data_IF_258233938668
#
_entry.id   IF_258233938668
#
_cell.length_a   1.000
_cell.length_b   1.000
_cell.length_c   1.000
_cell.angle_alpha   90.00
_cell.angle_beta   90.00
_cell.angle_gamma   90.00
#
_symmetry.space_group_name_H-M   'P 1'
#
loop_
_entity.id
_entity.type
_entity.pdbx_description
1 polymer ?
#
# COMPACT_ATOMS: atom_id res chain seq x y z
N UNK A 1 42.31 52.02 -30.13
CA UNK A 1 41.98 50.91 -29.80
C UNK A 1 42.16 50.48 -29.13
N UNK A 2 41.63 50.88 -27.59
CA UNK A 2 41.92 50.89 -26.19
C UNK A 2 40.63 50.57 -25.65
N UNK A 3 39.70 50.02 -24.88
CA UNK A 3 38.35 50.69 -24.33
C UNK A 3 37.19 49.06 -24.48
N UNK A 4 37.66 47.95 -24.81
CA UNK A 4 36.12 46.85 -24.60
C UNK A 4 36.38 45.81 -23.68
N UNK A 5 36.95 45.62 -22.61
CA UNK A 5 37.65 44.66 -21.88
C UNK A 5 37.63 44.86 -20.27
N UNK A 6 36.66 45.64 -19.96
CA UNK A 6 36.30 45.86 -18.18
C UNK A 6 34.71 45.54 -18.08
N UNK A 7 33.99 44.81 -18.76
CA UNK A 7 32.92 44.68 -18.23
C UNK A 7 31.95 43.30 -17.69
N UNK A 8 32.96 42.06 -18.10
CA UNK A 8 32.54 41.38 -17.38
C UNK A 8 33.12 40.17 -16.47
N UNK A 9 33.41 40.76 -15.42
CA UNK A 9 33.96 40.16 -14.06
C UNK A 9 33.10 40.46 -12.68
N UNK A 10 32.06 41.57 -13.11
CA UNK A 10 31.40 41.92 -11.79
C UNK A 10 29.90 40.96 -11.79
N UNK A 11 29.53 39.69 -12.61
CA UNK A 11 28.42 39.09 -12.69
C UNK A 11 28.45 37.68 -12.25
N UNK A 12 29.40 37.23 -11.07
CA UNK A 12 29.52 35.47 -11.15
C UNK A 12 29.78 35.68 -10.30
N UNK A 13 29.92 36.66 -9.28
CA UNK A 13 29.89 36.96 -7.50
C UNK A 13 28.44 36.87 -6.57
N UNK A 14 27.42 37.35 -7.25
CA UNK A 14 26.39 36.85 -6.48
C UNK A 14 25.24 36.02 -6.84
N UNK A 15 25.19 34.97 -7.26
CA UNK A 15 24.61 33.45 -8.15
C UNK A 15 24.99 32.81 -6.69
N UNK A 16 26.13 32.46 -6.16
CA UNK A 16 26.80 31.04 -5.11
C UNK A 16 26.56 31.62 -4.12
N UNK A 17 25.68 32.64 -3.39
CA UNK A 17 25.35 32.86 -1.91
C UNK A 17 23.88 32.69 -1.82
N UNK A 18 22.58 31.87 -2.71
CA UNK A 18 21.73 31.93 -2.75
C UNK A 18 21.25 30.54 -2.39
N UNK A 19 21.59 29.34 -2.43
CA UNK A 19 22.19 28.24 -2.28
C UNK A 19 22.48 27.70 -0.80
N UNK A 20 22.89 28.12 -0.32
CA UNK A 20 23.11 27.54 1.25
C UNK A 20 22.34 27.78 2.45
N UNK A 21 20.83 27.94 1.86
CA UNK A 21 20.07 28.31 2.85
C UNK A 21 18.58 27.23 3.05
N UNK A 22 19.02 26.06 2.51
CA UNK A 22 17.50 25.28 2.33
C UNK A 22 17.91 23.62 2.52
N UNK A 23 19.04 23.46 2.91
CA UNK A 23 18.95 22.19 3.52
C UNK A 23 19.52 22.04 5.27
N UNK A 24 18.52 22.73 5.69
CA UNK A 24 18.56 22.65 7.39
C UNK A 24 17.40 21.72 7.70
N UNK A 25 16.86 20.70 7.10
CA UNK A 25 16.07 19.95 7.44
C UNK A 25 17.17 19.20 8.23
N UNK A 26 16.80 19.15 9.79
CA UNK A 26 16.65 18.06 10.90
C UNK A 26 15.88 16.71 10.15
N UNK A 27 16.69 16.10 9.44
CA UNK A 27 16.57 14.87 9.66
C UNK A 27 17.06 14.21 11.08
N UNK A 28 15.84 14.35 11.70
CA UNK A 28 15.86 13.64 13.40
C UNK A 28 15.51 12.21 12.65
N UNK A 29 16.62 11.62 12.38
CA UNK A 29 16.80 10.46 12.64
C UNK A 29 16.00 9.26 13.88
N UNK A 30 14.82 9.07 13.32
CA UNK A 30 13.59 8.66 13.54
C UNK A 30 14.51 7.22 14.68
N UNK A 31 14.70 7.13 15.51
CA UNK A 31 15.42 6.47 16.18
C UNK A 31 14.64 5.13 16.48
N UNK A 32 15.12 4.04 16.31
CA UNK A 32 14.55 3.15 16.02
C UNK A 32 13.79 1.94 17.24
N UNK A 33 12.72 1.84 17.44
CA UNK A 33 12.15 1.63 18.73
C UNK A 33 12.19 -0.26 18.29
N UNK A 34 12.33 -0.92 19.54
CA UNK A 34 12.71 -2.24 19.49
C UNK A 34 11.57 -3.09 19.65
N UNK A 35 11.04 -4.42 18.44
CA UNK A 35 9.87 -4.75 18.30
C UNK A 35 10.23 -6.06 18.86
N UNK A 36 9.53 -7.30 19.13
CA UNK A 36 8.81 -8.50 18.63
C UNK A 36 9.95 -9.05 17.82
N UNK A 37 10.56 -10.21 18.69
CA UNK A 37 11.57 -11.48 17.57
C UNK A 37 12.88 -10.25 16.99
N UNK A 38 13.17 -8.91 17.62
CA UNK A 38 14.74 -8.58 17.63
C UNK A 38 15.96 -9.27 18.42
N UNK A 39 16.72 -9.57 17.38
CA UNK A 39 18.26 -10.28 18.45
C UNK A 39 19.17 -8.29 18.47
N UNK A 40 19.23 -9.05 19.76
CA UNK A 40 20.37 -7.86 20.43
C UNK A 40 20.95 -8.42 20.80
N UNK A 41 22.32 -7.79 20.97
CA UNK A 41 23.66 -7.61 21.14
C UNK A 41 23.59 -6.87 22.72
N UNK A 42 24.00 -7.15 23.12
CA UNK A 42 24.38 -6.80 24.95
C UNK A 42 25.95 -6.54 25.13
N UNK A 43 26.57 -5.33 25.53
CA UNK A 43 27.82 -4.99 25.68
C UNK A 43 28.21 -4.80 27.15
N UNK A 44 28.95 -5.15 28.16
CA UNK A 44 29.08 -4.66 29.21
C UNK A 44 30.55 -4.74 29.77
N UNK A 45 30.78 -3.39 29.74
CA UNK A 45 33.05 -2.84 29.59
C UNK A 45 33.12 -4.07 30.77
N UNK A 46 34.05 -4.48 30.44
CA UNK A 46 35.26 -4.95 32.03
C UNK A 46 34.17 -6.10 32.38
N UNK A 47 32.94 -6.59 31.87
CA UNK A 47 32.05 -7.74 32.41
C UNK A 47 31.79 -8.78 30.69
N UNK A 48 32.68 -9.70 31.07
CA UNK A 48 32.66 -11.04 29.63
C UNK A 48 31.51 -11.44 29.89
N UNK A 49 30.96 -11.78 31.29
CA UNK A 49 30.39 -13.02 31.14
C UNK A 49 28.79 -12.35 31.29
N UNK A 50 28.53 -11.20 31.05
CA UNK A 50 27.35 -10.85 30.52
C UNK A 50 27.21 -9.87 29.68
N UNK A 51 28.14 -10.61 28.63
CA UNK A 51 28.12 -10.14 26.92
C UNK A 51 27.00 -11.12 26.71
N UNK A 52 25.85 -10.60 26.00
CA UNK A 52 24.83 -11.32 25.39
C UNK A 52 24.44 -11.22 24.07
N UNK A 53 23.90 -12.67 23.38
CA UNK A 53 22.89 -12.15 22.01
C UNK A 53 21.65 -12.57 22.82
N UNK A 54 20.83 -11.94 22.79
CA UNK A 54 19.07 -12.31 23.37
C UNK A 54 17.81 -11.54 22.46
N UNK A 55 17.36 -12.56 22.04
CA UNK A 55 16.03 -11.97 21.10
C UNK A 55 15.19 -11.24 21.85
N UNK A 56 14.72 -10.87 21.65
CA UNK A 56 13.00 -10.09 22.49
C UNK A 56 11.92 -11.32 22.46
N UNK A 57 11.09 -11.73 23.47
CA UNK A 57 9.95 -12.12 23.28
C UNK A 57 8.91 -11.68 22.88
N UNK A 58 7.79 -12.58 22.64
CA UNK A 58 6.39 -12.18 22.20
C UNK A 58 5.89 -11.39 23.40
N UNK A 59 6.13 -11.44 24.52
CA UNK A 59 5.69 -10.68 25.35
C UNK A 59 6.34 -9.42 25.24
N UNK A 60 7.80 -8.89 24.37
CA UNK A 60 8.63 -7.56 24.46
C UNK A 60 9.30 -7.69 25.76
N UNK A 61 9.78 -8.60 26.36
CA UNK A 61 10.62 -8.99 27.22
C UNK A 61 12.52 -9.48 26.76
N UNK A 62 13.54 -8.92 26.73
CA UNK A 62 14.61 -9.73 27.23
C UNK A 62 14.84 -10.25 28.34
N UNK A 63 15.92 -11.72 28.47
CA UNK A 63 16.11 -12.30 29.53
C UNK A 63 17.64 -11.53 29.81
N UNK A 64 18.42 -11.51 30.59
CA UNK A 64 19.55 -10.37 30.99
C UNK A 64 20.35 -11.16 32.24
N UNK A 65 21.70 -11.38 32.49
CA UNK A 65 22.07 -11.75 33.27
C UNK A 65 21.95 -10.92 34.77
N UNK A 66 21.85 -11.71 35.74
CA UNK A 66 21.57 -10.63 37.03
C UNK A 66 20.46 -10.00 37.21
N UNK A 67 19.81 -9.41 36.04
CA UNK A 67 18.83 -7.96 36.09
C UNK A 67 17.13 -8.77 35.90
N UNK A 68 17.75 -10.08 35.62
CA UNK A 68 16.39 -11.06 35.17
C UNK A 68 15.84 -10.57 34.22
N UNK A 69 14.35 -10.71 33.88
CA UNK A 69 13.10 -10.12 32.70
C UNK A 69 13.58 -8.42 32.58
N UNK A 70 13.81 -7.72 31.79
CA UNK A 70 13.53 -6.42 31.31
C UNK A 70 12.52 -6.16 30.29
N UNK A 71 11.25 -5.64 30.33
CA UNK A 71 10.83 -5.18 29.14
C UNK A 71 12.12 -4.02 28.24
N UNK A 72 11.62 -4.26 27.29
CA UNK A 72 12.51 -3.59 26.28
C UNK A 72 12.04 -2.99 24.53
N UNK A 73 10.50 -3.50 24.76
CA UNK A 73 9.39 -3.34 23.31
C UNK A 73 9.13 -1.72 23.49
N UNK A 74 9.40 -1.18 22.55
CA UNK A 74 9.07 0.25 21.95
C UNK A 74 9.97 1.28 22.76
N UNK A 75 11.15 0.77 22.97
CA UNK A 75 12.14 1.38 23.59
C UNK A 75 13.37 1.63 22.84
N UNK A 76 14.22 2.59 22.18
CA UNK A 76 15.71 2.72 22.03
C UNK A 76 16.56 2.12 22.65
N UNK A 77 17.32 1.62 21.61
CA UNK A 77 18.74 1.20 22.39
C UNK A 77 18.93 1.94 23.58
N UNK A 78 19.39 3.50 23.55
CA UNK A 78 20.06 3.95 24.58
C UNK A 78 19.01 3.95 25.70
N UNK A 79 17.68 3.59 25.52
CA UNK A 79 16.98 3.73 26.78
C UNK A 79 17.20 2.75 27.17
N UNK A 80 17.12 1.49 26.51
CA UNK A 80 17.60 -0.52 27.56
C UNK A 80 18.85 -0.04 27.96
N UNK A 81 19.89 0.64 27.49
CA UNK A 81 21.23 0.83 27.91
C UNK A 81 21.40 1.39 29.44
N UNK A 82 20.19 2.63 29.54
CA UNK A 82 19.84 3.02 30.79
C UNK A 82 19.30 2.14 32.01
N UNK A 83 18.01 1.36 31.40
CA UNK A 83 17.23 0.56 32.67
C UNK A 83 18.17 -0.58 32.46
N UNK A 84 19.65 -1.39 31.62
CA UNK A 84 20.62 -2.58 32.16
C UNK A 84 21.22 -1.61 32.90
N UNK A 85 21.78 -0.42 32.69
CA UNK A 85 22.84 0.24 33.74
C UNK A 85 22.60 0.26 35.17
N UNK A 86 21.06 0.91 34.72
CA UNK A 86 20.11 0.82 36.69
C UNK A 86 20.15 -0.43 37.21
N UNK A 87 19.65 -1.30 36.41
CA UNK A 87 19.71 -2.53 37.15
C UNK A 87 21.04 -3.61 37.44
N UNK A 88 22.01 -3.40 37.03
CA UNK A 88 23.11 -3.52 37.25
C UNK A 88 23.32 -3.03 38.38
N UNK A 89 23.38 -1.54 38.89
CA UNK A 89 23.98 -1.02 39.73
C UNK A 89 23.22 -1.13 41.22
N UNK A 90 21.70 -1.18 41.10
CA UNK A 90 20.90 -1.91 42.26
C UNK A 90 21.73 -3.51 43.08
N UNK A 91 22.33 -4.52 41.61
CA UNK A 91 23.04 -5.83 42.26
C UNK A 91 24.51 -5.23 42.29
N UNK A 92 25.08 -3.92 43.16
CA UNK A 92 25.96 -3.96 43.58
C UNK A 92 27.47 -3.48 42.26
N UNK A 93 27.22 -3.15 41.18
CA UNK A 93 27.98 -2.59 39.90
C UNK A 93 28.36 -1.01 40.04
N UNK A 94 29.20 -0.79 40.41
CA UNK A 94 30.03 0.71 40.48
C UNK A 94 29.98 0.79 38.66
N UNK A 95 29.09 2.03 38.30
CA UNK A 95 29.34 2.71 37.16
C UNK A 95 29.19 1.53 35.89
N UNK A 96 28.23 0.45 35.43
CA UNK A 96 29.01 -0.07 34.38
C UNK A 96 28.39 0.72 33.58
N UNK A 97 29.15 0.48 32.40
CA UNK A 97 28.74 0.88 30.90
C UNK A 97 28.09 0.04 30.18
N UNK A 98 27.27 0.04 29.22
CA UNK A 98 26.10 -0.37 28.92
C UNK A 98 26.11 -0.44 27.53
N UNK A 99 26.54 -0.92 26.22
CA UNK A 99 26.14 -0.88 24.82
C UNK A 99 25.42 -1.78 24.74
N UNK A 100 24.08 -1.00 23.70
CA UNK A 100 22.62 -2.11 22.96
C UNK A 100 23.14 -2.08 21.78
N UNK A 101 23.39 -2.91 20.87
CA UNK A 101 23.10 -2.46 19.25
C UNK A 101 21.85 -4.07 19.00
N UNK A 102 21.11 -3.23 17.72
CA UNK A 102 20.47 -4.57 16.84
C UNK A 102 21.48 -5.18 16.33
N UNK A 103 21.22 -6.58 16.42
CA UNK A 103 22.66 -6.81 15.44
C UNK A 103 21.41 -7.69 14.01
N UNK A 104 20.59 -7.77 14.47
CA UNK A 104 19.11 -8.55 13.35
C UNK A 104 18.13 -7.94 13.63
N UNK A 105 17.63 -7.70 12.81
CA UNK A 105 15.72 -7.05 12.90
C UNK A 105 15.02 -7.98 12.98
N UNK A 106 13.87 -8.39 13.50
CA UNK A 106 12.85 -9.12 13.21
C UNK A 106 12.12 -9.16 11.63
N UNK A 107 12.26 -10.45 10.95
CA UNK A 107 11.53 -9.60 10.10
C UNK A 107 9.80 -9.23 9.83
N UNK A 108 10.00 -8.03 9.27
CA UNK A 108 8.79 -7.23 9.44
C UNK A 108 7.83 -7.55 8.10
N UNK A 109 7.34 -8.72 8.00
CA UNK A 109 6.68 -9.54 6.73
C UNK A 109 5.73 -8.90 6.92
N UNK A 110 4.55 -8.14 5.63
CA UNK A 110 3.40 -8.52 5.13
C UNK A 110 2.92 -9.46 4.26
N UNK A 111 1.53 -9.82 4.01
CA UNK A 111 0.91 -10.58 3.07
C UNK A 111 0.06 -9.40 2.12
N UNK A 112 0.06 -9.97 1.07
CA UNK A 112 -0.92 -9.04 0.49
C UNK A 112 -1.53 -10.37 -0.50
N UNK A 113 -3.15 -10.23 -0.73
CA UNK A 113 -3.63 -11.58 -1.03
C UNK A 113 -4.43 -11.05 -1.63
N UNK A 114 -4.88 -12.29 -2.99
CA UNK A 114 -5.99 -11.41 -3.54
C UNK A 114 -6.30 -11.23 -5.56
N UNK A 115 -6.42 -10.48 -5.63
CA UNK A 115 -6.53 -9.79 -6.90
C UNK A 115 -4.86 -8.72 -7.07
N UNK A 116 -4.40 -9.49 -7.00
CA UNK A 116 -2.86 -8.42 -7.81
C UNK A 116 -2.41 -9.21 -8.97
N UNK A 117 -1.61 -8.55 -9.30
CA UNK A 117 -0.80 -8.95 -10.55
C UNK A 117 0.37 -9.45 -10.20
N UNK A 118 1.12 -9.77 -9.41
CA UNK A 118 2.05 -10.93 -8.62
C UNK A 118 1.54 -12.32 -8.90
N UNK A 119 0.34 -12.35 -8.43
CA UNK A 119 -0.88 -13.60 -8.25
C UNK A 119 -1.12 -13.72 -7.00
N UNK A 120 -2.19 -14.39 -6.63
CA UNK A 120 -2.80 -14.73 -5.42
C UNK A 120 -1.87 -14.08 -4.35
N UNK A 121 -1.16 -14.89 -4.04
CA UNK A 121 -0.18 -14.63 -2.55
C UNK A 121 1.05 -14.03 -2.71
N UNK A 122 1.16 -12.71 -2.58
CA UNK A 122 2.73 -12.13 -2.11
C UNK A 122 3.03 -11.97 -0.95
N UNK A 123 4.06 -11.46 -0.47
CA UNK A 123 4.88 -11.60 0.57
C UNK A 123 5.97 -10.40 0.49
N UNK A 124 6.15 -8.77 0.81
CA UNK A 124 7.28 -8.34 1.43
C UNK A 124 7.52 -7.82 2.90
N UNK A 125 8.76 -7.80 2.60
CA UNK A 125 9.02 -6.88 4.31
C UNK A 125 8.99 -5.25 4.44
N UNK A 126 8.32 -4.89 5.30
CA UNK A 126 8.66 -3.37 5.53
C UNK A 126 10.26 -2.62 5.85
N UNK A 127 10.54 -2.05 5.00
CA UNK A 127 12.07 -1.59 5.22
C UNK A 127 12.35 -1.14 6.63
N UNK A 128 13.83 -1.51 7.20
CA UNK A 128 14.17 -1.00 8.16
C UNK A 128 14.27 0.50 8.51
N UNK A 129 13.27 0.46 9.71
CA UNK A 129 13.63 2.02 9.50
C UNK A 129 12.59 3.06 9.18
N UNK A 130 11.90 2.28 7.49
CA UNK A 130 10.85 2.93 7.39
C UNK A 130 9.19 2.66 7.67
N UNK A 131 8.47 3.08 6.60
CA UNK A 131 7.27 2.90 6.63
C UNK A 131 6.57 2.40 5.24
N UNK A 132 5.61 1.23 5.23
CA UNK A 132 5.29 0.72 4.05
C UNK A 132 3.45 0.96 4.32
N UNK A 133 2.80 1.65 3.45
CA UNK A 133 1.53 1.68 3.63
C UNK A 133 1.05 1.05 2.38
N UNK A 134 -0.79 0.74 2.52
CA UNK A 134 -1.10 -0.30 1.68
C UNK A 134 -0.96 -0.25 0.47
N UNK A 135 -1.32 0.89 -0.09
CA UNK A 135 -1.09 1.22 -1.63
C UNK A 135 0.00 0.76 -1.52
N UNK A 136 1.32 1.34 -1.08
CA UNK A 136 2.38 0.83 -1.60
C UNK A 136 2.93 -0.87 -1.57
N UNK A 137 2.09 -1.57 -0.51
CA UNK A 137 2.60 -3.18 -0.38
C UNK A 137 1.82 -3.72 -1.70
N UNK A 138 0.40 -3.32 -2.41
CA UNK A 138 -0.04 -3.45 -3.52
C UNK A 138 1.08 -3.13 -4.62
N UNK A 139 1.44 -2.27 -4.96
CA UNK A 139 2.11 -1.87 -5.96
C UNK A 139 3.89 -2.56 -5.69
N UNK A 140 3.81 -3.28 -4.43
CA UNK A 140 5.41 -3.78 -4.76
C UNK A 140 4.84 -4.91 -5.26
N UNK A 141 3.30 -5.71 -5.07
CA UNK A 141 2.88 -6.97 -5.49
C UNK A 141 2.72 -6.73 -7.11
N UNK A 142 3.12 -5.56 -7.66
CA UNK A 142 2.70 -5.84 -8.87
C UNK A 142 1.81 -4.86 -9.47
N UNK A 143 1.25 -4.14 -8.46
CA UNK A 143 -0.20 -3.60 -8.54
C UNK A 143 -1.73 -4.07 -8.49
N UNK A 144 -2.30 -3.63 -9.07
CA UNK A 144 -3.98 -4.22 -8.65
C UNK A 144 -4.33 -5.09 -9.82
N UNK A 145 -4.87 -6.45 -9.98
CA UNK A 145 -5.59 -6.89 -10.94
C UNK A 145 -6.56 -6.46 -11.84
N UNK A 146 -6.38 -6.52 -13.16
CA UNK A 146 -7.98 -5.48 -13.64
C UNK A 146 -9.26 -6.29 -13.16
N UNK A 147 -9.95 -7.65 -12.52
CA UNK A 147 -10.61 -7.89 -11.38
C UNK A 147 -10.52 -7.73 -10.39
N UNK A 148 -9.36 -6.59 -9.74
CA UNK A 148 -9.80 -6.27 -8.14
C UNK A 148 -10.72 -5.42 -7.98
N UNK A 149 -11.48 -5.72 -7.10
CA UNK A 149 -12.43 -4.55 -6.32
C UNK A 149 -11.76 -3.35 -5.50
N UNK A 150 -11.48 -2.46 -6.01
CA UNK A 150 -11.00 -1.36 -5.22
C UNK A 150 -11.72 -0.67 -4.20
N UNK A 151 -13.35 -0.97 -4.22
CA UNK A 151 -13.65 -0.28 -3.16
C UNK A 151 -13.59 -1.52 -1.88
N UNK A 152 -13.17 -2.96 -1.74
CA UNK A 152 -13.61 -3.14 -0.75
C UNK A 152 -12.40 -3.60 -0.65
N UNK A 153 -11.52 -2.85 -0.60
CA UNK A 153 -9.66 -3.30 -0.50
C UNK A 153 -9.46 -3.34 1.40
N UNK A 154 -9.29 -4.32 2.01
CA UNK A 154 -9.55 -4.22 3.44
C UNK A 154 -7.59 -4.72 3.93
N UNK A 155 -7.50 -4.78 5.19
CA UNK A 155 -5.95 -4.36 5.49
C UNK A 155 -6.67 -5.16 7.13
N UNK A 156 -6.13 -7.05 7.42
CA UNK A 156 -6.60 -7.68 8.51
C UNK A 156 -5.40 -7.26 9.21
N UNK A 157 -5.59 -6.73 10.76
CA UNK A 157 -4.47 -6.95 11.32
C UNK A 157 -4.92 -7.51 13.32
N UNK A 158 -4.02 -8.50 13.28
CA UNK A 158 -4.36 -9.22 14.46
C UNK A 158 -4.33 -8.38 15.99
N UNK A 159 -4.59 -8.28 16.89
CA UNK A 159 -4.54 -7.43 18.33
C UNK A 159 -4.04 -8.50 18.94
N UNK A 160 -2.99 -7.90 20.39
CA UNK A 160 -2.20 -9.25 21.43
C UNK A 160 -3.34 -10.22 21.57
N UNK A 161 -4.73 -9.70 21.56
CA UNK A 161 -5.60 -10.32 22.25
C UNK A 161 -6.31 -11.70 21.28
N UNK A 162 -5.47 -11.59 19.99
CA UNK A 162 -5.86 -12.93 18.95
C UNK A 162 -7.32 -12.20 18.19
N UNK A 163 -7.64 -10.87 18.39
CA UNK A 163 -9.15 -10.57 17.69
C UNK A 163 -7.98 -9.80 16.41
N UNK A 164 -9.22 -10.13 15.07
CA UNK A 164 -9.07 -9.42 13.92
C UNK A 164 -9.74 -8.24 13.83
N UNK A 165 -8.90 -7.43 13.20
CA UNK A 165 -9.49 -6.16 13.51
C UNK A 165 -9.15 -5.43 11.59
N UNK A 166 -9.96 -5.10 10.98
CA UNK A 166 -10.83 -4.66 9.79
C UNK A 166 -10.60 -3.68 9.39
N UNK A 167 -9.76 -2.89 8.54
CA UNK A 167 -9.49 -1.81 7.92
C UNK A 167 -9.99 -1.59 6.75
N UNK A 168 -10.82 -0.78 6.51
CA UNK A 168 -11.00 -0.14 4.88
C UNK A 168 -9.66 0.35 4.00
N UNK A 169 -9.56 0.14 3.09
CA UNK A 169 -8.46 1.09 2.27
C UNK A 169 -9.12 1.86 1.48
N UNK A 170 -9.23 3.00 1.48
CA UNK A 170 -9.24 4.11 0.55
C UNK A 170 -8.81 3.95 -1.17
N UNK A 171 -8.68 3.26 -1.46
CA UNK A 171 -7.55 2.95 -2.65
C UNK A 171 -8.62 3.41 -3.93
N UNK A 172 -9.86 3.37 -4.04
CA UNK A 172 -10.42 4.27 -5.26
C UNK A 172 -10.51 6.00 -4.78
N UNK A 173 -10.65 5.79 -3.73
CA UNK A 173 -10.27 7.58 -3.85
C UNK A 173 -8.60 7.99 -3.97
N UNK A 174 -8.01 7.40 -3.26
CA UNK A 174 -6.36 7.37 -3.57
C UNK A 174 -6.03 7.33 -4.90
N UNK A 175 -6.76 6.35 -5.87
CA UNK A 175 -6.75 6.08 -7.42
C UNK A 175 -6.94 7.30 -7.80
N UNK A 176 -7.95 7.87 -7.65
CA UNK A 176 -8.70 9.43 -8.01
C UNK A 176 -7.80 10.41 -8.13
N UNK A 177 -7.12 10.31 -7.19
CA UNK A 177 -6.26 11.86 -6.94
C UNK A 177 -6.60 12.24 -5.46
N UNK A 178 -8.25 11.34 -4.78
CA UNK A 178 -8.77 12.47 -4.08
C UNK A 178 -7.81 12.74 -2.62
N UNK A 179 -8.18 13.53 -1.55
CA UNK A 179 -6.40 13.35 -0.18
C UNK A 179 -7.63 12.26 0.26
N UNK A 180 -7.13 11.32 0.10
CA UNK A 180 -7.34 9.90 1.43
C UNK A 180 -6.28 9.64 1.89
N UNK A 181 -6.05 9.46 3.15
CA UNK A 181 -5.09 8.53 4.15
C UNK A 181 -4.85 7.61 3.81
N UNK A 182 -3.28 7.18 3.03
CA UNK A 182 -3.30 5.52 3.09
C UNK A 182 -3.13 5.14 3.99
N UNK A 183 -3.62 3.83 4.47
CA UNK A 183 -3.39 2.75 5.81
C UNK A 183 -1.76 2.45 5.65
N UNK A 184 -1.02 2.95 7.18
CA UNK A 184 0.26 2.20 7.50
C UNK A 184 0.25 1.14 8.04
N UNK A 185 1.25 0.04 7.53
CA UNK A 185 0.84 -1.29 7.53
C UNK A 185 2.28 -1.18 9.23
N UNK A 186 1.02 -2.60 9.48
CA UNK A 186 2.00 -3.21 10.91
C UNK A 186 2.66 -4.32 10.29
N UNK A 187 3.67 -4.69 10.82
CA UNK A 187 4.29 -6.64 10.87
C UNK A 187 3.20 -7.57 11.18
N UNK A 188 3.10 -8.58 10.35
CA UNK A 188 1.92 -9.28 10.05
C UNK A 188 0.68 -9.20 9.74
N UNK A 189 0.47 -7.59 8.89
CA UNK A 189 -0.53 -7.37 8.27
C UNK A 189 -0.97 -8.27 7.41
N UNK A 190 -2.44 -8.31 6.84
CA UNK A 190 -2.68 -8.92 5.70
C UNK A 190 -3.32 -8.09 4.61
N UNK A 191 -3.26 -7.73 3.50
CA UNK A 191 -4.21 -6.66 2.85
C UNK A 191 -4.61 -7.59 1.85
N UNK A 192 -5.88 -7.17 1.95
CA UNK A 192 -6.68 -8.42 1.22
C UNK A 192 -7.74 -7.19 -0.06
N UNK A 193 -7.31 -8.27 -1.03
CA UNK A 193 -7.78 -7.59 -2.65
C UNK A 193 -8.55 -8.32 -3.32
N UNK A 194 -10.00 -8.36 -3.18
CA UNK A 194 -11.46 -9.08 -3.11
C UNK A 194 -11.51 -9.05 -4.34
N UNK A 195 -12.35 -9.52 -5.00
CA UNK A 195 -12.65 -9.75 -7.02
C UNK A 195 -13.84 -9.01 -7.10
N UNK A 196 -13.43 -7.83 -7.92
CA UNK A 196 -14.97 -7.23 -8.25
C UNK A 196 -15.69 -8.44 -9.07
N UNK A 197 -17.24 -8.07 -8.33
CA UNK A 197 -18.10 -8.52 -9.93
C UNK A 197 -18.03 -8.23 -11.53
N UNK A 198 -18.07 -9.04 -12.18
CA UNK A 198 -18.24 -8.86 -13.65
C UNK A 198 -19.25 -7.95 -13.95
N UNK A 199 -19.36 -7.28 -15.25
CA UNK A 199 -20.44 -7.18 -16.17
C UNK A 199 -20.05 -8.34 -16.90
N UNK A 200 -21.38 -8.75 -17.31
CA UNK A 200 -21.25 -9.72 -18.06
C UNK A 200 -22.26 -9.62 -19.58
N UNK A 201 -21.31 -9.71 -20.69
CA UNK A 201 -22.20 -9.16 -21.89
C UNK A 201 -23.14 -10.91 -22.08
N UNK A 202 -23.87 -10.88 -22.71
CA UNK A 202 -24.71 -11.92 -22.98
C UNK A 202 -25.45 -11.77 -24.80
N UNK A 203 -25.68 -12.78 -25.67
CA UNK A 203 -26.81 -12.71 -26.30
C UNK A 203 -25.53 -12.80 -28.02
N UNK A 204 -25.89 -11.63 -29.09
CA UNK A 204 -25.42 -12.08 -30.26
C UNK A 204 -23.91 -10.71 -30.27
N UNK A 205 -23.76 -10.73 -29.34
CA UNK A 205 -22.34 -9.92 -29.12
C UNK A 205 -20.80 -10.82 -29.37
N UNK A 206 -19.85 -10.20 -30.34
CA UNK A 206 -18.84 -11.34 -31.12
C UNK A 206 -18.31 -12.27 -30.51
N UNK A 207 -17.74 -11.90 -29.02
CA UNK A 207 -17.32 -12.31 -28.04
C UNK A 207 -17.57 -11.69 -26.97
N UNK A 208 -18.89 -12.53 -26.48
CA UNK A 208 -19.50 -12.60 -25.44
C UNK A 208 -18.79 -13.05 -24.32
N UNK A 209 -19.06 -12.54 -22.45
CA UNK A 209 -18.23 -12.61 -21.78
C UNK A 209 -17.94 -11.98 -20.63
N UNK A 210 -17.38 -11.81 -19.50
CA UNK A 210 -17.05 -11.05 -18.23
C UNK A 210 -15.78 -9.90 -18.73
N UNK A 211 -16.36 -9.01 -18.22
CA UNK A 211 -15.68 -7.45 -18.10
C UNK A 211 -15.42 -7.39 -17.15
N UNK A 212 -14.37 -6.57 -16.43
CA UNK A 212 -14.35 -5.66 -15.08
C UNK A 212 -14.26 -4.11 -15.59
N UNK A 213 -14.96 -3.69 -14.57
CA UNK A 213 -14.57 -1.78 -14.62
C UNK A 213 -14.17 -1.38 -13.59
N UNK A 214 -13.31 -0.35 -13.62
CA UNK A 214 -12.33 -0.21 -12.84
C UNK A 214 -12.69 1.41 -13.04
N UNK A 215 -12.41 2.05 -11.55
CA UNK A 215 -12.93 3.80 -11.37
C UNK A 215 -12.06 4.66 -12.54
N UNK A 216 -11.03 4.10 -12.85
CA UNK A 216 -9.54 4.68 -13.62
C UNK A 216 -10.45 4.60 -15.49
N UNK A 217 -11.03 3.88 -15.29
CA UNK A 217 -11.54 3.57 -16.95
C UNK A 217 -13.23 2.68 -17.08
N UNK A 218 -14.14 3.53 -16.48
CA UNK A 218 -14.86 3.29 -16.00
C UNK A 218 -15.64 2.57 -17.40
N UNK A 219 -16.64 1.84 -17.36
CA UNK A 219 -17.16 0.91 -18.17
C UNK A 219 -18.52 1.72 -18.89
N UNK A 220 -19.32 2.01 -19.98
CA UNK A 220 -20.10 2.07 -20.25
C UNK A 220 -20.79 0.75 -21.41
N UNK A 221 -21.93 0.78 -21.81
CA UNK A 221 -22.93 -0.25 -22.62
C UNK A 221 -21.99 0.09 -24.21
N UNK A 222 -21.87 1.12 -24.39
CA UNK A 222 -20.90 1.47 -26.17
C UNK A 222 -19.23 0.51 -25.80
N UNK A 223 -19.35 0.99 -24.53
CA UNK A 223 -17.51 0.63 -24.60
C UNK A 223 -17.21 -0.81 -24.21
N UNK A 224 -18.34 -1.73 -23.30
CA UNK A 224 -18.62 -3.01 -22.96
C UNK A 224 -18.85 -3.66 -24.42
N UNK A 225 -19.55 -3.55 -25.34
CA UNK A 225 -19.55 -3.92 -26.33
C UNK A 225 -19.11 -3.63 -27.38
N UNK A 226 -18.07 -2.68 -27.61
CA UNK A 226 -16.93 -2.51 -28.28
C UNK A 226 -15.65 -3.48 -27.86
N UNK A 227 -15.33 -3.56 -26.78
CA UNK A 227 -15.11 -4.43 -26.07
C UNK A 227 -15.20 -6.46 -26.15
N UNK A 228 -16.61 -6.23 -26.48
CA UNK A 228 -16.80 -7.48 -27.06
C UNK A 228 -16.84 -7.84 -28.10
N UNK A 229 -16.18 -7.04 -29.16
CA UNK A 229 -15.25 -6.96 -30.45
C UNK A 229 -16.89 -6.42 -31.54
N UNK A 230 -17.96 -5.85 -30.74
CA UNK A 230 -18.91 -5.38 -30.92
C UNK A 230 -20.17 -6.13 -31.47
N UNK A 231 -21.39 -6.10 -32.47
CA UNK A 231 -22.29 -6.92 -32.24
C UNK A 231 -22.03 -7.55 -33.91
N UNK A 232 -22.94 -8.98 -33.67
CA UNK A 232 -22.92 -9.71 -35.05
C UNK A 232 -23.89 -9.32 -36.27
N UNK A 233 -25.01 -8.31 -35.56
CA UNK A 233 -25.94 -7.53 -36.55
C UNK A 233 -25.56 -6.37 -36.16
N UNK A 234 -25.84 -4.98 -37.53
CA UNK A 234 -25.75 -3.92 -36.71
C UNK A 234 -27.00 -3.31 -36.10
N UNK A 235 -28.40 -4.05 -36.35
CA UNK A 235 -29.67 -3.77 -35.98
C UNK A 235 -30.18 -3.91 -34.69
N UNK A 236 -29.15 -4.63 -34.12
CA UNK A 236 -29.29 -5.33 -32.44
C UNK A 236 -28.46 -4.58 -31.21
N UNK A 237 -28.25 -2.94 -31.85
CA UNK A 237 -27.41 -2.38 -30.65
C UNK A 237 -28.68 -1.27 -30.60
N UNK A 238 -30.14 -0.99 -30.89
CA UNK A 238 -31.10 -0.50 -31.33
C UNK A 238 -32.38 -1.00 -29.70
N UNK A 239 -31.68 -1.95 -29.30
CA UNK A 239 -32.73 -2.63 -27.82
C UNK A 239 -31.28 -3.60 -27.51
N UNK A 240 -30.37 -3.14 -26.85
CA UNK A 240 -29.44 -3.66 -25.71
C UNK A 240 -30.19 -3.63 -24.53
N UNK A 241 -30.35 -4.64 -23.45
CA UNK A 241 -31.00 -5.07 -22.26
C UNK A 241 -30.07 -4.41 -21.22
N UNK A 242 -29.78 -3.91 -20.42
CA UNK A 242 -29.32 -4.02 -19.18
C UNK A 242 -30.31 -4.30 -17.94
N UNK A 243 -29.57 -5.13 -17.07
CA UNK A 243 -30.36 -5.86 -15.99
C UNK A 243 -29.18 -5.54 -15.23
N UNK A 244 -29.82 -4.95 -13.94
CA UNK A 244 -29.16 -4.25 -11.99
C UNK A 244 -30.12 -4.26 -11.49
N UNK A 245 -29.41 -5.97 -11.10
CA UNK A 245 -29.78 -6.62 -9.91
C UNK A 245 -31.96 -7.09 -10.28
N UNK A 246 -32.58 -6.51 -9.57
CA UNK A 246 -34.23 -6.39 -10.11
C UNK A 246 -34.70 -5.09 -11.64
N UNK A 247 -33.74 -4.29 -11.60
CA UNK A 247 -34.28 -3.54 -12.67
C UNK A 247 -33.77 -3.56 -13.95
N UNK A 248 -34.69 -3.41 -15.28
CA UNK A 248 -34.27 -3.39 -16.55
C UNK A 248 -34.61 -2.35 -17.31
N UNK A 249 -32.98 -1.92 -17.80
CA UNK A 249 -32.81 -0.63 -19.24
C UNK A 249 -32.99 -1.12 -20.58
N UNK A 250 -33.46 -0.03 -21.12
CA UNK A 250 -33.08 -0.65 -22.44
C UNK A 250 -32.13 0.68 -23.20
N UNK A 251 -31.19 0.25 -23.85
CA UNK A 251 -30.32 1.32 -24.46
C UNK A 251 -30.04 1.23 -25.86
N UNK A 252 -30.03 2.52 -26.31
CA UNK A 252 -30.04 2.19 -27.92
C UNK A 252 -28.74 2.77 -28.32
N UNK A 253 -27.98 2.11 -28.39
CA UNK A 253 -26.44 2.76 -28.95
C UNK A 253 -26.61 3.08 -30.68
N UNK A 254 -27.16 2.08 -31.75
CA UNK A 254 -27.15 2.99 -32.68
C UNK A 254 -27.68 4.51 -32.63
N UNK A 255 -28.75 4.96 -32.17
CA UNK A 255 -29.38 6.47 -31.99
C UNK A 255 -28.36 7.43 -31.19
N UNK A 256 -27.48 6.90 -30.28
CA UNK A 256 -26.10 7.35 -29.55
C UNK A 256 -25.03 7.83 -30.73
N UNK A 257 -25.04 6.31 -31.45
CA UNK A 257 -23.60 6.76 -32.50
C UNK A 257 -24.23 7.90 -33.67
N UNK A 258 -25.44 7.82 -33.88
CA UNK A 258 -25.88 8.68 -35.26
C UNK A 258 -26.12 10.16 -34.67
N UNK A 259 -26.62 10.23 -33.89
CA UNK A 259 -26.63 11.62 -33.13
C UNK A 259 -24.96 12.33 -32.12
N UNK A 260 -24.10 11.42 -32.24
CA UNK A 260 -23.00 12.28 -32.29
C UNK A 260 -22.60 12.30 -30.56
N UNK A 261 -23.93 12.41 -29.22
CA UNK A 261 -23.97 13.18 -28.37
C UNK A 261 -23.33 11.95 -27.71
N UNK A 262 -22.62 12.28 -26.35
CA UNK A 262 -22.14 11.60 -25.32
C UNK A 262 -23.29 11.00 -24.04
N UNK A 263 -24.64 11.73 -24.49
CA UNK A 263 -25.33 12.13 -23.21
C UNK A 263 -26.39 10.93 -22.97
N UNK A 264 -26.41 10.00 -23.75
CA UNK A 264 -27.14 8.45 -23.83
C UNK A 264 -26.53 7.49 -23.03
N UNK A 265 -24.83 7.39 -23.07
CA UNK A 265 -24.93 5.93 -22.76
C UNK A 265 -24.03 5.57 -20.96
N UNK A 266 -24.99 4.27 -20.92
CA UNK A 266 -25.88 4.30 -19.75
C UNK A 266 -24.02 3.87 -19.00
N UNK A 267 -23.55 3.92 -17.97
CA UNK A 267 -22.75 4.06 -16.92
C UNK A 267 -22.65 2.38 -16.76
N UNK A 268 -22.53 1.47 -16.74
CA UNK A 268 -22.32 0.15 -16.15
C UNK A 268 -21.59 0.06 -15.05
N UNK A 269 -22.37 -0.96 -13.51
CA UNK A 269 -22.13 -1.43 -12.24
C UNK A 269 -21.69 -2.49 -12.17
N UNK A 270 -20.62 -3.15 -11.80
CA UNK A 270 -20.11 -4.05 -11.04
C UNK A 270 -21.40 -5.17 -11.12
N UNK A 271 -21.97 -6.41 -11.70
CA UNK A 271 -22.60 -7.40 -11.85
C UNK A 271 -23.79 -6.63 -12.45
N UNK A 272 -23.69 -6.07 -13.51
CA UNK A 272 -24.97 -5.73 -14.54
C UNK A 272 -24.77 -7.04 -15.62
N UNK A 273 -25.93 -7.17 -16.22
CA UNK A 273 -25.91 -7.77 -17.16
C UNK A 273 -26.61 -7.36 -18.37
N UNK A 274 -24.76 -7.23 -19.79
CA UNK A 274 -26.26 -6.16 -20.99
C UNK A 274 -26.21 -7.89 -21.55
N UNK A 275 -27.39 -7.72 -22.17
CA UNK A 275 -27.61 -8.90 -22.97
C UNK A 275 -28.18 -8.30 -24.56
N UNK A 276 -27.30 -8.34 -25.45
CA UNK A 276 -27.91 -7.87 -26.84
C UNK A 276 -28.79 -8.78 -27.62
N UNK A 277 -29.68 -8.46 -28.09
CA UNK A 277 -31.02 -9.10 -28.36
C UNK A 277 -30.81 -9.60 -29.97
N UNK A 278 -31.23 -10.92 -30.25
CA UNK A 278 -31.21 -11.11 -31.41
C UNK A 278 -32.26 -10.85 -32.51
N UNK A 279 -31.98 -10.01 -33.70
CA UNK A 279 -32.46 -9.12 -34.53
C UNK A 279 -33.35 -10.32 -35.49
N UNK A 280 -35.03 -10.37 -34.93
CA UNK A 280 -35.62 -11.22 -36.31
C UNK A 280 -35.74 -10.17 -37.09
N UNK A 281 -35.54 -10.41 -38.85
CA UNK A 281 -35.82 -9.56 -39.58
C UNK A 281 -37.23 -9.44 -39.49
#
# INVERSE_FOLDING_TARGET
>A
MSGFMKGILAGLGAVAMLFAGLFSGDASAASYSISQGDLLSIYVYRQEDMNVKVRVDNSGYIRFPIAGRINVIGKTPDQIESVIATALRRNGFESPEVVVSVEAFAPRKIFVLGEINAGADFSCTIPEGGEMTAMQAISAAGGLAESADVEKIIVCRGDASGNMNVLSVPAKDILMGKKAADIRLQPSDTVVVPKAKPISVLGTAKKPGQFYSNPENPLTVSRVIALAGGVERPNSLSKIRVTRGDKSFVVDIQKLLEEGTGGGDMLLEPGDVVYVPETRW
#
